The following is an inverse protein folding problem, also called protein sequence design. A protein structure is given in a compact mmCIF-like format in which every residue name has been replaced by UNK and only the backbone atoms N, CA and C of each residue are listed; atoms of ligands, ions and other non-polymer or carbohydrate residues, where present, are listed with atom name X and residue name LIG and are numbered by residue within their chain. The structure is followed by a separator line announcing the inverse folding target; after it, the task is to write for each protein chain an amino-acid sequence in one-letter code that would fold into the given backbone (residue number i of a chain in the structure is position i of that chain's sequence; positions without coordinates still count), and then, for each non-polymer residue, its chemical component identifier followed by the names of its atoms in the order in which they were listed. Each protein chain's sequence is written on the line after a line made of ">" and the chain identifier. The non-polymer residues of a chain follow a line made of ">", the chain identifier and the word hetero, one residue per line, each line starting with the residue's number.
data_IF_277321331496
#
_entry.id   IF_277321331496
#
_cell.length_a   1.000
_cell.length_b   1.000
_cell.length_c   1.000
_cell.angle_alpha   90.00
_cell.angle_beta   90.00
_cell.angle_gamma   90.00
#
_symmetry.space_group_name_H-M   'P 1'
#
loop_
_entity.id
_entity.type
_entity.pdbx_description
1 polymer ?
#
# COMPACT_ATOMS: atom_id res chain seq x y z
N UNK A 1 -0.48 -7.71 26.65
CA UNK A 1 0.56 -7.12 25.57
C UNK A 1 0.96 -8.35 24.95
N UNK A 2 0.58 -8.37 23.93
CA UNK A 2 1.07 -9.00 22.75
C UNK A 2 1.88 -8.34 21.99
N UNK A 3 3.09 -9.43 21.49
CA UNK A 3 4.02 -9.31 20.61
C UNK A 3 4.09 -10.68 19.19
N UNK A 4 4.33 -9.46 17.88
CA UNK A 4 4.47 -10.04 16.87
C UNK A 4 5.77 -9.58 16.53
N UNK A 5 6.07 -10.98 15.59
CA UNK A 5 7.48 -10.74 15.01
C UNK A 5 7.00 -11.02 13.30
N UNK A 6 7.27 -9.93 12.66
CA UNK A 6 6.25 -10.23 11.21
C UNK A 6 7.49 -9.83 10.55
N UNK A 7 7.26 -9.83 8.81
CA UNK A 7 7.60 -9.70 7.56
C UNK A 7 6.82 -8.55 7.58
N UNK A 8 6.90 -7.31 7.12
CA UNK A 8 6.09 -6.36 6.31
C UNK A 8 6.79 -5.23 5.10
N UNK A 9 5.60 -4.91 4.32
CA UNK A 9 6.40 -4.16 3.57
C UNK A 9 5.39 -2.36 4.09
N UNK A 10 6.13 -1.37 4.29
CA UNK A 10 5.60 0.21 4.47
C UNK A 10 5.39 0.67 3.29
N UNK A 11 4.02 0.58 3.40
CA UNK A 11 3.02 1.03 2.65
C UNK A 11 3.12 2.82 2.19
N UNK A 12 2.80 3.16 3.70
CA UNK A 12 2.49 5.04 3.80
C UNK A 12 3.45 5.38 5.33
N UNK A 13 3.92 6.61 5.29
CA UNK A 13 4.26 7.39 6.63
C UNK A 13 3.88 8.82 6.72
N UNK A 14 2.84 9.10 7.84
CA UNK A 14 2.52 10.32 8.55
C UNK A 14 2.53 10.81 9.69
N UNK A 15 2.98 11.99 9.72
CA UNK A 15 3.48 12.70 10.89
C UNK A 15 2.15 12.63 12.07
N UNK A 16 1.94 12.23 13.01
CA UNK A 16 1.70 12.15 14.20
C UNK A 16 1.69 13.13 15.70
N UNK A 17 1.37 14.17 15.50
CA UNK A 17 1.90 14.96 16.55
C UNK A 17 3.13 15.78 16.27
N UNK A 18 4.37 16.12 17.34
CA UNK A 18 5.72 16.65 16.77
C UNK A 18 6.65 15.68 16.95
N UNK A 19 6.98 14.41 17.34
CA UNK A 19 8.48 13.72 17.64
C UNK A 19 7.24 11.96 17.43
N UNK A 20 6.27 11.90 16.66
CA UNK A 20 5.42 10.93 16.52
C UNK A 20 5.82 10.73 14.90
N UNK A 21 5.20 9.74 14.34
CA UNK A 21 5.02 9.04 13.23
C UNK A 21 3.56 7.39 13.28
N UNK A 22 2.45 7.82 12.35
CA UNK A 22 1.96 6.92 12.29
C UNK A 22 2.67 6.25 10.80
N UNK A 23 2.85 4.87 10.73
CA UNK A 23 3.38 4.22 9.50
C UNK A 23 2.42 2.96 9.56
N UNK A 24 1.78 2.73 8.37
CA UNK A 24 0.57 1.97 7.06
C UNK A 24 1.80 0.31 7.03
N UNK A 25 1.20 -0.56 7.33
CA UNK A 25 2.61 -1.69 6.95
C UNK A 25 1.46 -2.13 6.20
N UNK A 26 1.82 -3.22 5.30
CA UNK A 26 1.34 -4.45 5.01
C UNK A 26 2.48 -5.43 5.31
N UNK A 27 1.61 -6.37 5.95
CA UNK A 27 2.52 -7.17 7.07
C UNK A 27 1.83 -8.53 6.84
N UNK A 28 2.52 -10.02 6.51
CA UNK A 28 2.30 -11.50 6.29
C UNK A 28 1.42 -11.52 7.64
N UNK A 29 1.45 -11.58 8.89
CA UNK A 29 0.65 -12.25 9.77
C UNK A 29 -0.37 -11.37 10.44
N UNK A 30 -0.35 -10.06 10.39
CA UNK A 30 -1.62 -9.73 10.77
C UNK A 30 -2.47 -8.64 9.37
N UNK A 31 -1.78 -8.71 8.33
CA UNK A 31 -2.24 -7.67 7.37
C UNK A 31 -2.14 -6.47 7.47
N UNK A 32 -2.72 -5.47 6.39
CA UNK A 32 -2.59 -3.75 6.43
C UNK A 32 -3.06 -3.65 8.01
N UNK A 33 -1.54 -2.99 8.66
CA UNK A 33 -1.76 -2.62 10.10
C UNK A 33 -1.37 -1.03 9.76
N UNK A 34 -2.06 -0.01 10.67
CA UNK A 34 -1.44 1.66 11.31
C UNK A 34 -0.92 1.33 12.30
N UNK A 35 0.56 1.12 12.22
CA UNK A 35 1.24 1.29 13.75
C UNK A 35 1.94 2.56 13.88
N UNK A 36 1.77 2.93 15.44
CA UNK A 36 2.66 4.34 15.84
C UNK A 36 4.09 3.78 15.93
N UNK A 37 5.02 4.48 15.47
CA UNK A 37 6.27 4.46 15.72
C UNK A 37 6.69 5.59 16.80
N UNK A 38 7.27 6.08 18.10
CA UNK A 38 7.21 6.95 19.23
C UNK A 38 8.47 7.64 18.85
N UNK A 39 8.70 8.92 19.11
CA UNK A 39 10.34 9.54 18.89
C UNK A 39 10.75 9.39 17.62
N UNK A 40 10.27 8.91 16.30
CA UNK A 40 10.46 9.03 15.24
C UNK A 40 11.28 9.95 14.38
N UNK A 41 10.76 10.72 14.89
CA UNK A 41 11.87 12.20 14.80
C UNK A 41 12.49 12.44 15.31
N UNK A 42 13.50 11.93 16.08
CA UNK A 42 14.28 12.32 16.83
C UNK A 42 15.74 11.78 15.95
N UNK A 43 16.80 12.88 15.91
CA UNK A 43 18.00 12.23 15.25
C UNK A 43 18.35 10.98 15.30
N UNK A 44 18.11 10.52 16.46
CA UNK A 44 18.92 9.36 17.52
C UNK A 44 18.00 8.10 17.05
N UNK A 45 17.07 8.20 16.46
CA UNK A 45 15.86 7.21 16.27
C UNK A 45 16.16 6.17 15.25
N UNK A 46 16.93 4.99 15.40
CA UNK A 46 17.52 3.99 14.91
C UNK A 46 16.32 3.54 13.63
N UNK A 47 15.03 3.35 14.53
CA UNK A 47 13.78 2.35 13.98
C UNK A 47 13.10 3.37 12.63
N UNK A 48 13.43 5.09 12.85
CA UNK A 48 12.78 5.58 12.11
C UNK A 48 13.39 5.20 10.20
N UNK A 49 14.71 5.66 10.32
CA UNK A 49 15.36 5.02 8.74
C UNK A 49 14.80 4.04 7.90
N UNK A 50 14.45 2.84 8.27
CA UNK A 50 13.76 1.45 8.71
C UNK A 50 12.48 1.86 7.87
N UNK A 51 11.55 2.63 8.75
CA UNK A 51 10.59 2.51 8.14
C UNK A 51 10.13 3.45 7.53
N UNK A 52 10.66 3.31 6.03
CA UNK A 52 10.14 4.54 4.95
C UNK A 52 10.07 3.85 3.71
N UNK A 53 8.50 4.29 3.18
CA UNK A 53 7.93 4.03 2.05
C UNK A 53 8.66 3.24 1.05
N UNK A 54 8.35 1.84 0.84
CA UNK A 54 8.60 0.87 -0.17
C UNK A 54 9.61 -0.20 0.34
N UNK A 55 10.25 -0.13 1.30
CA UNK A 55 10.85 -0.58 2.15
C UNK A 55 10.32 -2.04 2.63
N UNK A 56 11.29 -3.10 2.36
CA UNK A 56 10.94 -4.74 3.20
C UNK A 56 11.21 -4.39 5.05
N UNK A 57 10.57 -4.99 5.14
CA UNK A 57 11.10 -5.02 7.04
C UNK A 57 11.06 -6.04 7.64
N UNK A 58 12.06 -6.33 8.62
CA UNK A 58 11.50 -7.33 9.82
C UNK A 58 10.89 -6.94 10.70
N UNK A 59 10.13 -6.56 11.42
CA UNK A 59 9.78 -5.78 12.76
C UNK A 59 9.25 -6.68 13.72
N UNK A 60 9.22 -6.25 14.68
CA UNK A 60 8.71 -6.11 16.36
C UNK A 60 7.37 -5.32 15.98
N UNK A 61 5.85 -5.87 16.28
CA UNK A 61 4.69 -5.23 16.74
C UNK A 61 4.44 -5.25 18.00
N UNK A 62 4.14 -4.22 19.09
CA UNK A 62 3.69 -4.71 20.14
C UNK A 62 1.82 -4.19 19.80
N UNK A 63 1.29 -4.93 20.39
CA UNK A 63 -0.22 -4.42 20.29
C UNK A 63 -0.46 -4.44 22.22
N UNK A 64 -0.67 -3.29 22.52
CA UNK A 64 -1.21 -2.96 24.03
C UNK A 64 -2.17 -1.78 23.35
N UNK A 65 -2.94 -1.23 24.25
CA UNK A 65 -4.25 0.03 23.69
C UNK A 65 -4.16 0.53 22.33
N UNK A 66 -2.25 0.77 21.95
CA UNK A 66 -2.28 0.85 20.50
C UNK A 66 -1.40 -0.33 20.32
N UNK A 67 -1.87 -0.15 18.89
CA UNK A 67 -0.49 -0.93 18.20
C UNK A 67 1.01 0.22 17.63
N UNK A 68 2.37 -0.49 18.32
CA UNK A 68 3.33 -0.18 17.85
C UNK A 68 4.43 -0.65 17.21
N UNK A 69 5.13 -0.39 16.46
CA UNK A 69 6.35 -0.55 15.82
C UNK A 69 7.49 -0.29 16.39
N UNK A 70 8.05 -1.36 17.32
CA UNK A 70 9.22 -1.17 18.43
C UNK A 70 10.41 -1.01 17.80
N UNK A 71 10.89 -2.16 16.89
CA UNK A 71 12.17 -2.45 16.58
C UNK A 71 11.73 -3.13 15.18
N UNK A 72 12.49 -2.53 13.72
CA UNK A 72 12.67 -2.92 12.18
C UNK A 72 13.82 -2.81 12.24
N UNK A 73 14.25 -3.87 11.02
CA UNK A 73 15.23 -4.07 10.43
C UNK A 73 14.77 -3.84 8.43
N UNK A 74 15.12 -3.14 7.93
CA UNK A 74 14.69 -3.00 6.43
C UNK A 74 15.82 -3.12 5.73
N UNK A 75 15.21 -3.82 4.30
CA UNK A 75 15.94 -3.84 3.26
C UNK A 75 14.94 -2.94 2.35
N UNK A 76 15.62 -1.96 1.50
CA UNK A 76 15.26 -0.58 0.52
C UNK A 76 14.95 -1.50 -0.77
N UNK A 77 13.63 -1.68 -1.17
CA UNK A 77 13.10 -1.77 -2.67
C UNK A 77 14.24 -1.14 -3.58
N UNK A 78 14.43 -1.66 -4.55
CA UNK A 78 15.32 -1.69 -5.75
C UNK A 78 14.34 -0.77 -6.71
N UNK A 79 13.60 -0.75 -6.88
CA UNK A 79 12.26 -0.39 -7.85
C UNK A 79 12.52 1.46 -7.85
N UNK A 80 12.23 2.01 -9.13
CA UNK A 80 12.13 3.53 -9.39
C UNK A 80 11.18 4.04 -8.14
N UNK A 81 11.33 4.90 -7.61
CA UNK A 81 10.56 5.79 -6.97
C UNK A 81 9.26 5.78 -7.36
N UNK A 82 9.57 6.56 -8.95
CA UNK A 82 8.27 7.25 -9.67
C UNK A 82 7.56 5.90 -10.00
N UNK A 83 7.78 4.73 -10.06
CA UNK A 83 6.87 3.86 -9.73
C UNK A 83 6.19 3.24 -8.66
N UNK A 84 7.22 2.87 -7.65
CA UNK A 84 7.03 2.30 -6.58
C UNK A 84 5.68 2.82 -5.73
N UNK A 85 5.93 4.41 -5.39
CA UNK A 85 5.17 5.35 -4.23
C UNK A 85 3.67 5.29 -5.32
N UNK A 86 3.41 5.64 -6.45
CA UNK A 86 1.87 5.06 -6.88
C UNK A 86 1.48 3.89 -6.87
N UNK A 87 2.37 2.83 -6.47
CA UNK A 87 1.92 1.85 -6.34
C UNK A 87 1.65 1.57 -5.46
N UNK A 88 2.74 2.02 -4.05
CA UNK A 88 2.04 1.59 -2.77
C UNK A 88 1.10 2.48 -2.18
N UNK A 89 0.15 3.35 -2.70
CA UNK A 89 -0.84 4.05 -2.34
C UNK A 89 -2.23 3.58 -2.80
N UNK A 90 -1.49 2.69 -4.21
CA UNK A 90 -2.82 1.78 -4.65
C UNK A 90 -3.10 0.70 -3.35
N UNK A 91 -2.15 0.12 -2.75
CA UNK A 91 -2.28 -0.53 -2.17
C UNK A 91 -2.70 -0.02 -1.02
N UNK A 92 -2.15 1.13 -0.28
CA UNK A 92 -2.93 1.11 1.07
C UNK A 92 -4.32 1.50 1.02
N UNK A 93 -5.08 2.15 -0.60
CA UNK A 93 -6.06 2.46 -0.66
C UNK A 93 -7.16 1.09 -1.00
N UNK A 94 -6.83 0.35 -1.54
CA UNK A 94 -7.15 -1.21 -1.90
C UNK A 94 -7.30 -1.46 -0.55
N UNK A 95 -6.26 -2.03 -0.03
CA UNK A 95 -6.35 -3.12 0.77
C UNK A 95 -7.27 -3.00 2.04
N UNK A 96 -8.03 -3.93 2.74
CA UNK A 96 -8.70 -3.53 3.96
C UNK A 96 -7.69 -3.63 4.69
N UNK A 97 -7.79 -3.12 6.49
CA UNK A 97 -7.35 -2.86 7.25
C UNK A 97 -7.23 -4.95 8.07
N UNK A 98 -6.32 -5.09 8.49
CA UNK A 98 -6.39 -6.16 9.56
C UNK A 98 -6.70 -7.54 8.86
N UNK A 99 -6.80 -7.80 7.36
CA UNK A 99 -6.97 -9.11 6.96
C UNK A 99 -5.69 -9.73 6.35
N UNK A 100 -5.49 -10.94 6.81
CA UNK A 100 -4.65 -11.76 6.32
C UNK A 100 -4.43 -12.75 5.00
N UNK A 101 -4.04 -12.54 4.21
CA UNK A 101 -3.82 -12.92 2.65
C UNK A 101 -2.44 -13.27 2.21
N UNK A 102 -1.94 -14.61 2.20
CA UNK A 102 -0.67 -15.24 2.13
C UNK A 102 -1.19 -15.12 0.88
N UNK A 103 -1.94 -15.11 0.26
CA UNK A 103 -1.57 -15.43 -1.93
C UNK A 103 -1.52 -13.80 -1.79
N UNK A 104 -2.37 -12.87 -1.78
CA UNK A 104 -1.92 -11.57 -1.89
C UNK A 104 -0.64 -10.96 -0.91
N UNK A 105 0.10 -11.59 -0.06
CA UNK A 105 1.06 -11.13 0.58
C UNK A 105 2.47 -11.71 -0.48
N UNK A 106 2.37 -12.45 -1.17
CA UNK A 106 3.19 -13.30 -1.87
C UNK A 106 3.29 -12.89 -3.64
N UNK A 107 1.95 -12.65 -4.01
CA UNK A 107 1.66 -11.93 -5.04
C UNK A 107 2.27 -10.14 -4.89
N UNK A 108 2.30 -9.43 -4.19
CA UNK A 108 2.38 -8.24 -3.98
C UNK A 108 4.18 -8.15 -3.19
N UNK A 109 4.85 -8.91 -2.33
CA UNK A 109 6.22 -8.99 -2.48
C UNK A 109 7.29 -9.35 -3.18
N UNK A 110 6.37 -9.71 -4.32
CA UNK A 110 7.40 -10.91 -5.77
C UNK A 110 7.23 -9.59 -6.80
N UNK A 111 6.24 -9.00 -6.44
CA UNK A 111 5.80 -7.38 -7.24
C UNK A 111 6.78 -6.80 -7.21
N UNK A 112 7.08 -6.11 -5.96
CA UNK A 112 7.87 -5.64 -5.73
C UNK A 112 9.49 -5.92 -6.01
N UNK A 113 9.20 -7.16 -5.79
CA UNK A 113 11.28 -7.61 -5.70
C UNK A 113 11.23 -7.42 -7.08
N UNK A 114 10.72 -7.85 -8.24
CA UNK A 114 11.06 -8.17 -9.15
C UNK A 114 10.21 -6.47 -10.45
N UNK A 115 10.04 -5.42 -9.75
CA UNK A 115 10.01 -4.07 -10.14
C UNK A 115 8.66 -4.23 -11.23
N UNK A 116 7.83 -5.12 -11.20
CA UNK A 116 6.55 -5.61 -12.54
C UNK A 116 5.71 -4.17 -11.77
N UNK A 117 5.50 -2.97 -12.03
CA UNK A 117 4.65 -2.35 -11.38
C UNK A 117 4.14 -2.05 -12.65
N UNK A 118 3.31 -2.42 -13.16
CA UNK A 118 2.55 -2.11 -14.37
C UNK A 118 1.18 -2.52 -14.44
N UNK A 119 0.27 -1.47 -15.83
CA UNK A 119 -1.11 -1.70 -15.34
C UNK A 119 -1.25 -3.63 -15.54
N UNK A 120 -0.99 -4.24 -15.80
CA UNK A 120 -1.22 -5.59 -15.80
C UNK A 120 -1.48 -5.98 -13.97
N UNK A 121 -0.66 -5.63 -13.62
CA UNK A 121 -0.22 -5.65 -11.96
C UNK A 121 -1.36 -5.16 -11.40
N UNK A 122 -1.90 -4.10 -11.49
CA UNK A 122 -2.57 -3.30 -10.78
C UNK A 122 -4.38 -4.05 -10.75
N UNK A 123 -4.45 -4.33 -12.27
CA UNK A 123 -5.45 -5.03 -12.59
C UNK A 123 -5.65 -6.43 -11.89
N UNK A 124 -4.83 -7.24 -11.81
CA UNK A 124 -4.52 -8.42 -11.35
C UNK A 124 -4.44 -8.31 -9.67
N UNK A 125 -4.27 -7.32 -9.03
CA UNK A 125 -4.38 -6.95 -7.75
C UNK A 125 -6.06 -6.72 -7.42
N UNK A 126 -6.51 -6.28 -8.07
CA UNK A 126 -8.04 -5.79 -8.31
C UNK A 126 -9.42 -7.20 -8.30
N UNK A 127 -8.53 -8.03 -9.14
CA UNK A 127 -9.55 -8.97 -9.34
C UNK A 127 -9.03 -9.97 -8.51
N UNK A 128 -7.92 -10.56 -8.40
CA UNK A 128 -7.36 -10.49 -6.42
C UNK A 128 -8.22 -10.58 -5.32
N UNK A 129 -8.67 -9.04 -5.25
CA UNK A 129 -9.31 -8.71 -4.27
C UNK A 129 -10.57 -8.43 -3.95
N UNK A 130 -11.50 -9.28 -5.51
CA UNK A 130 -12.80 -9.49 -5.65
C UNK A 130 -13.67 -7.96 -6.54
N UNK A 131 -12.36 -7.44 -7.00
CA UNK A 131 -13.34 -6.13 -7.90
C UNK A 131 -13.79 -6.21 -8.97
N UNK A 132 -13.25 -7.27 -9.45
CA UNK A 132 -13.38 -8.24 -10.93
C UNK A 132 -13.21 -7.23 -12.28
N UNK A 133 -12.42 -6.92 -12.34
CA UNK A 133 -11.57 -6.09 -13.34
C UNK A 133 -12.18 -5.57 -15.00
N UNK A 134 -11.99 -7.19 -14.66
CA UNK A 134 -12.39 -7.64 -16.61
C UNK A 134 -13.56 -7.37 -16.98
N UNK A 135 -14.27 -7.53 -15.88
CA UNK A 135 -15.69 -7.84 -16.32
C UNK A 135 -16.72 -6.34 -15.78
N UNK A 136 -16.16 -5.37 -15.18
CA UNK A 136 -16.43 -4.31 -15.02
C UNK A 136 -16.39 -3.17 -15.87
N UNK A 137 -17.69 -2.18 -15.96
CA UNK A 137 -18.15 -1.26 -17.04
C UNK A 137 -17.84 0.18 -16.56
N UNK A 138 -17.29 0.97 -17.62
CA UNK A 138 -17.19 2.19 -17.45
C UNK A 138 -17.88 3.18 -16.33
N UNK A 139 -17.53 3.92 -15.03
CA UNK A 139 -18.90 3.96 -14.16
C UNK A 139 -19.69 4.75 -14.63
N UNK A 140 -18.89 5.86 -15.31
CA UNK A 140 -19.91 6.83 -16.63
C UNK A 140 -20.36 6.46 -17.98
N UNK A 141 -19.84 5.95 -18.74
CA UNK A 141 -20.62 5.86 -19.83
C UNK A 141 -20.89 4.08 -19.92
N UNK A 142 -20.81 3.25 -19.31
CA UNK A 142 -20.82 1.98 -19.21
C UNK A 142 -20.53 0.84 -20.52
N UNK A 143 -19.54 1.71 -21.22
CA UNK A 143 -18.40 0.60 -22.20
C UNK A 143 -17.68 -0.10 -20.97
N UNK A 144 -17.09 -1.02 -21.43
CA UNK A 144 -15.90 -2.22 -21.38
C UNK A 144 -15.17 -2.34 -21.13
N UNK A 145 -14.84 -0.94 -21.92
CA UNK A 145 -12.70 -0.55 -22.31
C UNK A 145 -11.83 0.08 -21.21
N UNK A 146 -12.48 -0.14 -20.18
CA UNK A 146 -11.47 -0.34 -18.80
C UNK A 146 -10.07 0.83 -19.26
N UNK A 147 -9.86 1.32 -18.64
CA UNK A 147 -8.25 2.06 -18.69
C UNK A 147 -7.64 2.78 -17.25
N UNK A 148 -8.79 2.85 -16.55
CA UNK A 148 -8.23 3.64 -15.31
C UNK A 148 -8.77 2.75 -14.03
N UNK A 149 -8.63 2.93 -12.86
CA UNK A 149 -8.95 2.79 -11.50
C UNK A 149 -9.25 4.03 -10.64
N UNK A 150 -9.99 4.74 -10.23
CA UNK A 150 -10.49 5.66 -9.14
C UNK A 150 -9.95 5.08 -8.03
N UNK A 151 -8.63 5.75 -7.16
CA UNK A 151 -8.61 5.29 -5.76
C UNK A 151 -9.73 5.82 -4.68
N UNK A 152 -9.84 6.73 -5.15
CA UNK A 152 -10.93 8.03 -4.02
C UNK A 152 -12.80 7.41 -3.92
N UNK A 153 -12.92 7.33 -5.30
CA UNK A 153 -14.24 6.63 -5.62
C UNK A 153 -14.77 5.48 -5.89
N UNK A 154 -13.40 4.35 -5.58
CA UNK A 154 -13.32 3.32 -6.16
C UNK A 154 -13.95 2.69 -7.36
N UNK A 155 -13.75 3.29 -7.95
CA UNK A 155 -14.58 3.31 -9.71
C UNK A 155 -13.79 3.34 -10.89
N UNK A 156 -14.50 2.43 -12.08
CA UNK A 156 -13.71 1.83 -13.51
C UNK A 156 -13.70 2.94 -14.12
N UNK A 157 -12.89 3.59 -14.85
CA UNK A 157 -13.26 4.68 -15.86
C UNK A 157 -12.72 4.12 -17.26
N UNK A 158 -13.15 4.65 -18.19
CA UNK A 158 -12.66 4.61 -19.96
C UNK A 158 -11.77 5.51 -19.95
N UNK A 159 -10.55 5.21 -20.90
CA UNK A 159 -9.96 6.57 -21.37
C UNK A 159 -10.34 8.09 -21.47
N UNK A 160 -11.66 7.96 -22.02
CA UNK A 160 -12.40 8.78 -22.64
C UNK A 160 -12.74 9.94 -21.42
N UNK A 161 -13.78 9.10 -20.39
CA UNK A 161 -14.46 9.26 -19.23
C UNK A 161 -12.80 10.07 -18.02
N UNK A 162 -12.41 9.44 -17.59
CA UNK A 162 -10.83 9.69 -16.89
C UNK A 162 -10.49 10.93 -17.48
N UNK A 163 -10.30 11.52 -18.67
CA UNK A 163 -9.98 12.75 -19.41
C UNK A 163 -10.95 13.66 -18.64
N UNK A 164 -11.77 13.50 -18.97
CA UNK A 164 -13.03 14.72 -18.64
C UNK A 164 -13.62 15.07 -17.11
N UNK A 165 -13.10 13.69 -16.36
CA UNK A 165 -13.01 13.82 -14.99
C UNK A 165 -12.23 14.89 -14.08
N UNK A 166 -10.83 15.04 -14.72
CA UNK A 166 -9.61 16.14 -14.32
C UNK A 166 -8.93 15.16 -12.73
N UNK A 167 -9.36 14.64 -12.47
CA UNK A 167 -9.06 13.67 -11.56
C UNK A 167 -7.49 13.75 -11.22
N UNK A 168 -6.78 13.81 -9.71
CA UNK A 168 -5.21 14.16 -9.78
C UNK A 168 -4.63 12.98 -10.16
N UNK A 169 -3.28 12.94 -10.85
CA UNK A 169 -2.39 12.09 -11.30
C UNK A 169 -2.13 10.63 -9.94
N UNK A 170 -2.14 11.37 -8.32
CA UNK A 170 -2.28 10.65 -7.42
C UNK A 170 -3.78 9.71 -6.81
N UNK A 171 -5.00 10.18 -7.46
CA UNK A 171 -6.21 9.85 -7.82
C UNK A 171 -6.64 8.80 -8.45
N UNK A 172 -5.70 8.34 -9.15
CA UNK A 172 -6.01 7.69 -10.29
C UNK A 172 -4.80 5.97 -11.14
N UNK A 173 -5.05 5.60 -11.39
CA UNK A 173 -4.25 4.45 -11.53
C UNK A 173 -4.64 3.90 -12.90
N UNK A 174 -3.87 3.52 -13.58
CA UNK A 174 -4.04 3.16 -14.93
C UNK A 174 -3.95 1.69 -14.72
N UNK A 175 -4.88 0.82 -15.71
CA UNK A 175 -4.86 -0.64 -15.33
C UNK A 175 -5.16 -1.29 -16.67
#
# INVERSE_FOLDING_TARGET
>A
MIEYYTEGIVLSRDSRGELDRIVTIYTKELGKVAALTKSSRKITSKVSGHLMPGNAVRLRIVENKTVQAMDALSEKSKCDAKRLLPFLQFLDEVIPQGETDPELWDLITKTISECHLGPETYRQILNFLGFGADEMLCERCKKNEIAHFSLTDIMFLCRGCASILNLRPDEIVKI
#
